data_IF_957202116573
#
_entry.id   IF_957202116573
#
_cell.length_a   1.000
_cell.length_b   1.000
_cell.length_c   1.000
_cell.angle_alpha   90.00
_cell.angle_beta   90.00
_cell.angle_gamma   90.00
#
_symmetry.space_group_name_H-M   'P 1'
#
loop_
_entity.id
_entity.type
_entity.pdbx_description
1 polymer ?
#
# COMPACT_ATOMS: atom_id res chain seq x y z
N UNK A 1 -5.15 -7.06 20.73
CA UNK A 1 -6.09 -5.66 19.79
C UNK A 1 -5.75 -6.10 18.59
N UNK A 2 -6.58 -5.42 17.58
CA UNK A 2 -7.05 -5.84 15.97
C UNK A 2 -5.83 -4.46 15.65
N UNK A 3 -5.03 -4.31 14.57
CA UNK A 3 -3.88 -3.57 14.13
C UNK A 3 -4.73 -2.59 12.87
N UNK A 4 -4.83 -1.81 12.69
CA UNK A 4 -5.29 -0.66 11.85
C UNK A 4 -4.48 -0.25 10.64
N UNK A 5 -4.87 -0.05 9.79
CA UNK A 5 -3.60 0.19 8.46
C UNK A 5 -4.07 1.16 7.74
N UNK A 6 -2.66 2.15 7.09
CA UNK A 6 -3.31 3.35 6.77
C UNK A 6 -2.40 3.51 5.90
N UNK A 7 -2.87 3.76 4.35
CA UNK A 7 -2.32 3.90 3.36
C UNK A 7 -1.98 5.36 2.93
N UNK A 8 -0.57 5.37 3.40
CA UNK A 8 0.29 7.12 3.17
C UNK A 8 1.05 7.04 1.76
N UNK A 9 0.29 7.87 0.71
CA UNK A 9 1.15 8.33 -0.45
C UNK A 9 2.30 9.60 -0.12
N UNK A 10 3.29 9.05 -0.59
CA UNK A 10 4.54 10.35 -0.21
C UNK A 10 4.98 10.59 -1.54
N UNK A 11 5.21 12.09 -2.13
CA UNK A 11 5.46 12.73 -3.08
C UNK A 11 6.72 13.74 -2.55
N UNK A 12 7.46 14.22 -3.52
CA UNK A 12 8.60 15.11 -3.84
C UNK A 12 8.00 15.83 -4.61
N UNK A 13 8.17 17.43 -4.38
CA UNK A 13 8.02 18.82 -5.09
C UNK A 13 8.85 19.54 -4.98
N UNK A 14 9.68 20.30 -5.65
CA UNK A 14 10.79 21.40 -5.25
C UNK A 14 11.47 21.42 -3.82
N UNK A 15 11.82 19.55 -4.00
CA UNK A 15 13.06 19.03 -2.67
C UNK A 15 12.34 18.98 -1.48
N UNK A 16 10.96 19.25 -1.49
CA UNK A 16 9.99 18.65 -0.25
C UNK A 16 9.51 17.83 -0.65
N UNK A 17 8.97 17.29 0.34
CA UNK A 17 7.93 15.54 0.26
C UNK A 17 7.09 16.28 1.20
N UNK A 18 5.83 15.86 0.75
CA UNK A 18 4.33 15.64 1.12
C UNK A 18 3.59 14.93 0.98
N UNK A 19 3.03 14.47 2.00
CA UNK A 19 2.27 13.47 2.23
C UNK A 19 0.75 13.08 1.85
N UNK A 20 0.11 12.26 1.37
CA UNK A 20 -1.57 11.85 1.19
C UNK A 20 -1.24 10.39 1.87
N UNK A 21 -2.65 11.26 3.04
CA UNK A 21 -3.04 9.83 4.04
C UNK A 21 -4.59 9.26 3.45
N UNK A 22 -4.93 8.48 3.45
CA UNK A 22 -5.84 7.74 3.62
C UNK A 22 -6.77 6.70 4.42
N UNK A 23 -8.31 6.98 4.36
CA UNK A 23 -8.68 6.28 6.19
C UNK A 23 -9.82 5.53 5.53
N UNK A 24 -9.81 4.47 5.76
CA UNK A 24 -10.99 3.40 5.37
C UNK A 24 -11.62 3.45 5.85
N UNK A 25 -12.11 3.94 6.95
CA UNK A 25 -13.59 3.85 7.43
C UNK A 25 -14.13 5.29 6.94
N UNK A 26 -13.64 6.36 6.11
CA UNK A 26 -14.14 7.27 5.09
C UNK A 26 -14.94 6.51 3.96
N UNK A 27 -14.62 5.40 3.54
CA UNK A 27 -15.31 4.28 2.61
C UNK A 27 -16.00 3.60 2.93
N UNK A 28 -16.41 3.21 4.20
CA UNK A 28 -17.01 2.70 4.98
C UNK A 28 -16.60 1.17 4.68
N UNK A 29 -15.31 1.08 5.29
CA UNK A 29 -14.42 -0.28 4.95
C UNK A 29 -13.86 -0.39 6.63
N UNK A 30 -13.42 -2.08 6.62
CA UNK A 30 -12.68 -2.15 7.59
C UNK A 30 -11.55 -1.86 7.89
N UNK A 31 -10.58 -1.78 8.93
CA UNK A 31 -9.73 -1.09 9.53
C UNK A 31 -8.48 -1.59 9.62
N UNK A 32 -8.33 -3.23 9.25
CA UNK A 32 -7.50 -3.94 9.41
C UNK A 32 -7.26 -4.74 8.08
N UNK A 33 -5.56 -5.20 7.51
CA UNK A 33 -5.02 -5.49 6.37
C UNK A 33 -6.28 -5.98 5.83
N UNK A 34 -6.38 -7.22 6.47
CA UNK A 34 -7.37 -8.67 5.41
C UNK A 34 -8.85 -8.13 5.13
N UNK A 35 -9.07 -6.41 6.07
CA UNK A 35 -10.34 -6.25 5.92
C UNK A 35 -11.00 -5.23 4.73
N UNK A 36 -10.14 -4.92 4.09
CA UNK A 36 -10.02 -4.12 2.82
C UNK A 36 -9.15 -4.61 1.87
N UNK A 37 -8.05 -5.48 2.02
CA UNK A 37 -7.05 -6.00 0.81
C UNK A 37 -7.85 -6.94 -0.12
N UNK A 38 -8.47 -6.53 -0.79
CA UNK A 38 -9.30 -7.14 -1.91
C UNK A 38 -9.18 -6.48 -2.94
N UNK A 39 -9.30 -7.43 -4.14
CA UNK A 39 -9.85 -7.07 -5.47
C UNK A 39 -11.55 -6.24 -5.75
N UNK A 40 -11.20 -5.24 -6.13
CA UNK A 40 -12.68 -4.54 -6.16
C UNK A 40 -12.98 -3.71 -5.14
N UNK A 41 -12.19 -3.79 -3.87
CA UNK A 41 -12.18 -2.69 -3.21
C UNK A 41 -12.46 -1.33 -3.10
N UNK A 42 -13.19 -0.81 -3.58
CA UNK A 42 -13.44 1.38 -3.79
C UNK A 42 -12.24 1.94 -2.68
N UNK A 43 -12.15 1.55 -1.99
CA UNK A 43 -10.97 2.09 -0.76
C UNK A 43 -9.83 1.85 -1.86
N UNK A 44 -9.49 0.62 -1.79
CA UNK A 44 -7.98 0.35 -2.58
C UNK A 44 -8.23 0.64 -3.59
N UNK A 45 -9.03 0.70 -5.14
CA UNK A 45 -9.46 1.74 -6.26
C UNK A 45 -9.03 3.23 -6.04
N UNK A 46 -9.45 3.62 -5.13
CA UNK A 46 -9.65 4.84 -4.94
C UNK A 46 -8.17 5.46 -4.55
N UNK A 47 -7.34 4.10 -3.78
CA UNK A 47 -5.90 4.77 -3.91
C UNK A 47 -5.11 4.12 -4.92
N UNK A 48 -5.33 3.52 -5.86
CA UNK A 48 -4.59 3.14 -7.12
C UNK A 48 -5.14 4.12 -7.77
N UNK A 49 -5.93 4.71 -8.12
CA UNK A 49 -6.17 6.14 -8.74
C UNK A 49 -5.47 6.93 -8.56
N UNK A 50 -4.89 7.37 -7.29
CA UNK A 50 -4.52 8.56 -6.93
C UNK A 50 -3.07 8.21 -7.65
N UNK A 51 -2.80 7.16 -7.87
CA UNK A 51 -1.21 6.65 -8.71
C UNK A 51 -1.29 6.65 -10.39
N UNK A 52 -2.73 6.58 -10.48
CA UNK A 52 -2.90 6.77 -12.08
C UNK A 52 -1.80 7.73 -12.85
N UNK A 53 -1.14 7.66 -13.50
CA UNK A 53 -0.09 8.20 -14.48
C UNK A 53 0.85 9.30 -13.61
N UNK A 54 0.55 9.33 -12.44
CA UNK A 54 1.22 10.20 -11.50
C UNK A 54 1.74 9.33 -10.37
N UNK A 55 3.32 9.14 -10.46
CA UNK A 55 3.75 8.20 -9.16
C UNK A 55 4.11 8.85 -8.47
N UNK A 56 4.03 8.07 -6.95
CA UNK A 56 4.17 8.21 -5.65
C UNK A 56 4.77 6.88 -4.77
N UNK A 57 5.38 7.27 -3.90
CA UNK A 57 5.71 6.29 -2.62
C UNK A 57 4.91 5.89 -1.48
N UNK A 58 4.39 4.32 -1.86
CA UNK A 58 3.35 4.35 -1.00
C UNK A 58 3.71 3.19 0.22
N UNK A 59 3.25 3.07 0.95
CA UNK A 59 3.19 2.94 2.38
C UNK A 59 2.24 2.31 2.55
N UNK A 60 1.36 0.93 3.40
CA UNK A 60 0.39 1.10 3.74
C UNK A 60 0.53 0.44 5.42
N UNK A 61 0.52 1.17 6.29
CA UNK A 61 1.09 1.39 7.70
C UNK A 61 0.46 1.16 8.88
N UNK A 62 1.06 0.14 9.23
CA UNK A 62 0.09 -0.43 10.61
C UNK A 62 0.11 0.59 11.72
N UNK A 63 -0.74 0.49 12.78
CA UNK A 63 -0.53 1.38 13.75
C UNK A 63 0.22 0.83 15.22
N UNK A 64 0.54 -0.48 14.89
CA UNK A 64 1.69 -0.64 15.86
C UNK A 64 3.12 -0.89 15.03
N UNK A 65 3.07 -0.33 13.92
CA UNK A 65 4.77 0.27 13.12
C UNK A 65 5.67 0.85 13.91
N UNK A 66 6.98 0.02 14.02
CA UNK A 66 8.13 0.51 15.40
C UNK A 66 9.02 1.58 14.58
N UNK A 67 9.80 2.25 15.04
CA UNK A 67 11.02 2.70 14.02
C UNK A 67 11.83 1.92 13.14
N UNK A 68 11.86 0.90 13.58
CA UNK A 68 12.80 -0.43 12.83
C UNK A 68 11.78 -0.97 11.56
N UNK A 69 11.04 -1.16 11.91
CA UNK A 69 9.74 -1.31 10.48
C UNK A 69 10.68 -0.57 9.16
N UNK A 70 10.19 0.73 9.70
CA UNK A 70 10.84 1.78 8.22
C UNK A 70 12.35 1.64 8.31
N UNK A 71 12.76 1.14 8.50
CA UNK A 71 14.49 1.23 8.83
C UNK A 71 14.63 -0.05 7.46
N UNK A 72 14.11 -1.24 7.99
CA UNK A 72 13.85 -2.33 7.06
C UNK A 72 13.19 -1.78 5.39
N UNK A 73 12.74 -1.10 5.08
CA UNK A 73 12.36 -1.01 4.25
C UNK A 73 13.15 -0.89 3.13
N UNK A 74 12.91 -1.57 2.20
CA UNK A 74 13.76 -2.25 0.91
C UNK A 74 15.66 -1.54 0.88
N UNK A 75 16.40 -2.54 0.89
CA UNK A 75 17.65 -1.97 1.41
C UNK A 75 18.19 -1.15 0.47
N UNK A 76 17.61 -1.00 -0.78
CA UNK A 76 17.84 -0.09 -1.74
C UNK A 76 16.93 1.15 -1.38
N UNK A 77 15.81 1.44 -0.80
CA UNK A 77 15.67 2.72 -1.03
C UNK A 77 16.65 3.57 0.33
N UNK A 78 16.57 5.07 -0.38
CA UNK A 78 17.79 5.70 0.39
C UNK A 78 16.82 5.91 1.81
N UNK A 79 17.67 5.48 2.94
CA UNK A 79 17.25 5.80 4.42
C UNK A 79 16.35 7.16 4.79
N UNK A 80 16.47 7.84 4.05
CA UNK A 80 16.06 9.03 3.82
C UNK A 80 14.28 8.77 3.58
N UNK A 81 13.98 8.21 3.29
CA UNK A 81 12.82 7.89 2.79
C UNK A 81 11.81 7.05 3.76
N UNK A 82 12.97 5.69 4.32
CA UNK A 82 12.03 5.19 5.78
C UNK A 82 12.10 6.13 6.54
N UNK A 83 12.77 6.73 6.96
CA UNK A 83 13.10 8.10 7.57
C UNK A 83 11.56 9.20 7.71
N UNK A 84 11.39 9.42 6.23
CA UNK A 84 10.38 10.28 6.33
C UNK A 84 8.87 9.67 6.18
N UNK A 85 8.50 8.54 6.11
CA UNK A 85 7.27 7.66 6.46
C UNK A 85 7.58 7.89 7.66
N UNK A 86 8.34 7.45 8.85
CA UNK A 86 8.39 7.51 9.95
C UNK A 86 8.13 8.81 10.62
N UNK A 87 8.42 9.83 10.36
CA UNK A 87 8.53 11.02 11.07
C UNK A 87 6.94 11.45 10.44
N UNK A 88 6.39 11.28 9.65
CA UNK A 88 5.15 11.60 9.67
C UNK A 88 4.00 10.33 10.04
N UNK A 89 4.49 9.44 9.90
CA UNK A 89 3.73 8.42 11.17
C UNK A 89 3.70 8.65 12.17
N UNK A 90 5.22 9.08 12.83
CA UNK A 90 5.00 9.96 13.97
C UNK A 90 3.95 11.13 14.01
N UNK A 91 3.91 11.66 13.35
CA UNK A 91 2.91 13.17 13.63
C UNK A 91 1.68 12.26 13.70
N UNK A 92 0.99 11.37 13.48
CA UNK A 92 -0.30 10.41 13.12
C UNK A 92 -0.74 9.71 13.93
N UNK A 93 0.29 9.16 14.60
CA UNK A 93 -0.36 7.89 15.50
C UNK A 93 -0.13 8.10 17.03
N UNK A 94 0.57 9.08 17.31
CA UNK A 94 0.88 9.91 18.63
C UNK A 94 0.32 10.98 18.94
N UNK A 95 -0.75 11.36 20.05
CA UNK A 95 -1.75 12.28 20.65
C UNK A 95 -0.63 13.31 20.65
N UNK A 96 -0.49 14.45 20.58
CA UNK A 96 0.21 15.62 20.84
C UNK A 96 1.32 16.09 20.40
N UNK A 97 1.64 14.91 19.28
CA UNK A 97 2.79 15.81 18.19
C UNK A 97 2.68 16.79 17.27
N UNK A 98 1.61 17.71 17.23
CA UNK A 98 1.26 18.76 16.52
C UNK A 98 2.57 19.34 16.97
N UNK A 99 3.78 19.99 17.64
CA UNK A 99 4.81 20.71 17.71
C UNK A 99 6.33 19.81 16.84
N UNK A 100 5.95 18.33 16.06
CA UNK A 100 7.14 18.24 15.58
C UNK A 100 7.31 18.31 14.07
N UNK A 101 6.06 18.83 13.88
CA UNK A 101 5.99 18.47 12.40
C UNK A 101 6.16 20.61 11.96
N UNK A 102 7.34 21.30 12.66
CA UNK A 102 7.66 22.39 12.12
C UNK A 102 7.96 22.82 10.62
N UNK A 103 7.23 23.20 9.85
CA UNK A 103 7.31 23.53 8.28
C UNK A 103 8.15 22.80 7.74
N UNK A 104 8.53 21.39 7.85
CA UNK A 104 9.10 20.82 6.69
C UNK A 104 7.95 19.19 5.88
N UNK A 105 6.94 19.29 6.55
CA UNK A 105 6.06 18.81 6.03
C UNK A 105 4.89 19.06 6.06
N UNK A 106 4.41 19.11 4.57
CA UNK A 106 2.57 18.98 4.28
C UNK A 106 1.64 18.27 4.05
N UNK A 107 1.12 17.96 5.59
CA UNK A 107 0.16 16.90 5.52
C UNK A 107 -0.84 17.51 4.28
N UNK A 108 -1.92 16.30 3.37
CA UNK A 108 -3.26 16.85 3.11
C UNK A 108 -3.30 15.49 3.64
N UNK A 109 -5.00 15.65 4.41
CA UNK A 109 -5.82 15.06 4.28
C UNK A 109 -6.65 15.08 3.25
N UNK A 110 -6.84 13.82 2.38
CA UNK A 110 -7.49 13.84 1.48
C UNK A 110 -8.05 12.79 1.11
N UNK A 111 -9.65 13.49 0.79
CA UNK A 111 -10.53 12.60 0.63
C UNK A 111 -10.62 12.75 -0.81
N UNK A 112 -10.04 11.34 -1.39
CA UNK A 112 -11.32 11.82 -3.20
C UNK A 112 -12.11 10.99 -3.07
N UNK A 113 -12.78 11.49 -4.52
CA UNK A 113 -14.41 10.89 -4.37
C UNK A 113 -13.61 9.32 -4.52
N UNK A 114 -14.93 8.23 -4.26
CA UNK A 114 -14.50 6.82 -4.24
C UNK A 114 -14.93 6.85 -5.61
N UNK A 115 -13.72 5.58 -5.91
CA UNK A 115 -13.75 4.51 -7.04
C UNK A 115 -14.39 3.74 -7.48
N UNK A 116 -15.19 3.00 -7.93
CA UNK A 116 -15.80 1.87 -7.77
C UNK A 116 -15.29 1.10 -9.11
N UNK A 117 -14.55 1.61 -9.97
CA UNK A 117 -14.32 0.70 -11.00
C UNK A 117 -12.58 0.63 -10.96
N UNK A 118 -11.60 -0.52 -11.53
CA UNK A 118 -10.71 -0.12 -11.49
C UNK A 118 -9.95 0.75 -12.70
N UNK A 119 -9.37 1.62 -12.34
CA UNK A 119 -9.00 2.78 -13.25
C UNK A 119 -7.77 2.58 -14.08
N UNK A 120 -6.66 1.44 -13.76
CA UNK A 120 -5.68 0.56 -14.48
C UNK A 120 -5.28 -0.53 -14.53
N UNK A 121 -4.87 -1.11 -15.20
CA UNK A 121 -4.31 -2.44 -15.61
C UNK A 121 -3.20 -2.56 -14.97
N UNK A 122 -1.99 -1.92 -15.37
CA UNK A 122 -0.62 -2.14 -14.75
C UNK A 122 -0.19 -1.26 -13.60
N UNK A 123 0.51 -2.11 -12.87
CA UNK A 123 0.99 -1.43 -11.68
C UNK A 123 2.11 -1.30 -11.62
N UNK A 124 3.28 -0.76 -11.68
CA UNK A 124 4.41 -0.55 -12.03
C UNK A 124 5.01 -0.25 -10.96
N UNK A 125 6.51 -0.40 -10.27
CA UNK A 125 7.41 -0.63 -9.20
C UNK A 125 8.37 0.09 -9.98
N UNK A 126 8.99 1.36 -10.27
CA UNK A 126 9.99 2.20 -10.68
C UNK A 126 11.37 1.65 -9.57
N UNK A 127 11.27 1.15 -8.23
CA UNK A 127 12.37 1.17 -8.10
C UNK A 127 13.41 -0.36 -8.48
N UNK A 128 12.19 -1.35 -8.33
CA UNK A 128 12.27 -2.72 -8.88
C UNK A 128 12.38 -3.10 -10.26
N UNK A 129 12.02 -2.00 -11.09
CA UNK A 129 12.36 -2.49 -12.73
C UNK A 129 10.90 -3.44 -13.04
N UNK A 130 9.70 -3.45 -12.33
CA UNK A 130 9.17 -4.71 -12.61
C UNK A 130 7.75 -4.04 -12.48
N UNK A 131 6.09 -5.11 -12.75
CA UNK A 131 5.01 -4.64 -12.93
C UNK A 131 3.91 -5.62 -12.65
N UNK A 132 2.82 -5.67 -12.38
CA UNK A 132 1.65 -6.62 -12.30
C UNK A 132 0.98 -5.74 -13.32
N UNK A 133 0.75 -7.11 -13.98
CA UNK A 133 -0.32 -6.60 -14.77
C UNK A 133 -1.98 -7.82 -13.79
N UNK A 134 -2.65 -6.97 -13.56
CA UNK A 134 -4.22 -6.74 -13.08
C UNK A 134 -4.95 -7.67 -13.25
N UNK A 135 -5.08 -7.96 -15.23
CA UNK A 135 -6.03 -8.79 -15.37
C UNK A 135 -5.74 -10.02 -15.11
N UNK A 136 -4.47 -10.18 -15.60
CA UNK A 136 -3.79 -11.45 -15.10
C UNK A 136 -3.97 -12.06 -14.05
N UNK A 137 -2.83 -11.00 -12.92
CA UNK A 137 -3.19 -11.69 -11.77
C UNK A 137 -4.35 -11.98 -10.73
N UNK A 138 -5.51 -11.06 -11.45
CA UNK A 138 -7.23 -12.03 -10.87
C UNK A 138 -7.46 -13.15 -11.51
N UNK A 139 -7.03 -13.07 -12.87
CA UNK A 139 -7.34 -14.51 -13.46
C UNK A 139 -6.64 -15.91 -12.53
N UNK A 140 -5.52 -15.56 -11.71
CA UNK A 140 -4.43 -16.54 -11.49
C UNK A 140 -4.26 -16.54 -10.14
N UNK A 141 -4.92 -15.64 -9.21
CA UNK A 141 -5.47 -15.64 -7.69
C UNK A 141 -7.04 -15.86 -7.36
N UNK A 142 -7.34 -16.92 -8.04
CA UNK A 142 -8.93 -17.01 -7.45
C UNK A 142 -8.79 -17.51 -5.86
N UNK A 143 -9.68 -17.78 -5.88
CA UNK A 143 -9.93 -18.12 -3.79
C UNK A 143 -10.34 -19.14 -3.86
N UNK A 144 -10.00 -20.25 -2.95
CA UNK A 144 -10.24 -21.78 -2.33
C UNK A 144 -11.96 -22.12 -2.79
N UNK A 145 -12.68 -21.04 -2.44
CA UNK A 145 -14.12 -21.61 -1.99
C UNK A 145 -15.30 -21.39 -3.33
N UNK A 146 -15.80 -22.46 -3.79
CA UNK A 146 -16.46 -22.20 -4.90
C UNK A 146 -17.62 -21.56 -4.93
N UNK A 147 -17.63 -21.02 -3.67
CA UNK A 147 -18.95 -19.68 -3.31
C UNK A 147 -18.48 -18.14 -3.11
N UNK A 148 -17.19 -17.81 -3.51
CA UNK A 148 -16.64 -16.83 -3.25
C UNK A 148 -15.67 -16.49 -3.83
N UNK A 149 -16.15 -15.64 -5.23
CA UNK A 149 -15.14 -14.70 -6.37
C UNK A 149 -13.92 -13.85 -6.01
N UNK A 150 -13.96 -13.43 -4.53
CA UNK A 150 -12.93 -12.94 -4.14
C UNK A 150 -11.12 -13.09 -4.20
N UNK A 151 -10.09 -12.49 -4.24
CA UNK A 151 -9.12 -12.22 -4.04
C UNK A 151 -8.39 -11.31 -3.57
N UNK A 152 -6.97 -11.34 -2.75
CA UNK A 152 -6.66 -10.29 -2.22
C UNK A 152 -5.67 -9.14 -3.26
N UNK A 153 -6.28 -8.04 -3.41
CA UNK A 153 -5.76 -7.42 -4.03
C UNK A 153 -4.09 -7.16 -3.44
N UNK A 154 -3.10 -6.96 -4.45
CA UNK A 154 -1.46 -7.56 -4.42
C UNK A 154 -0.53 -6.05 -3.32
N UNK A 155 -1.22 -5.17 -4.04
CA UNK A 155 -0.89 -3.57 -3.28
C UNK A 155 -0.78 -3.23 -1.95
N UNK A 156 -2.06 -3.22 -1.31
CA UNK A 156 -2.25 -3.14 0.39
C UNK A 156 -0.80 -4.44 0.95
N UNK A 157 -0.99 -5.71 0.63
CA UNK A 157 -0.23 -6.30 1.24
C UNK A 157 1.29 -6.39 0.89
N UNK A 158 1.80 -6.09 -0.78
CA UNK A 158 3.04 -5.68 -0.78
C UNK A 158 3.54 -4.69 -0.18
N UNK A 159 3.15 -3.95 0.16
CA UNK A 159 3.41 -2.12 0.75
C UNK A 159 3.04 -2.34 2.08
N UNK A 160 2.80 -3.31 2.71
CA UNK A 160 2.45 -3.08 3.99
C UNK A 160 3.91 -3.13 5.00
N UNK A 161 3.67 -2.55 6.64
CA UNK A 161 4.44 -2.09 7.27
C UNK A 161 3.67 -2.31 8.43
N UNK A 162 4.77 -3.54 9.32
CA UNK A 162 4.80 -3.64 10.43
C UNK A 162 3.49 -5.32 10.76
N UNK A 163 3.15 -5.63 9.57
CA UNK A 163 2.34 -6.93 9.81
C UNK A 163 3.37 -7.68 10.89
N UNK A 164 2.36 -8.76 11.00
CA UNK A 164 2.45 -9.70 12.37
C UNK A 164 2.56 -9.04 13.81
N UNK A 165 1.87 -8.12 14.09
CA UNK A 165 1.83 -7.32 15.35
C UNK A 165 0.53 -7.38 16.07
N UNK A 166 -0.71 -7.48 14.92
CA UNK A 166 -2.03 -7.36 15.45
C UNK A 166 -2.63 -8.02 14.83
N UNK A 167 -4.35 -8.47 15.27
CA UNK A 167 -5.04 -9.03 14.82
C UNK A 167 -5.94 -8.41 13.44
N UNK A 168 -5.79 -8.98 12.86
CA UNK A 168 -6.32 -8.96 11.19
C UNK A 168 -4.90 -8.05 9.88
N UNK A 169 -3.85 -8.85 10.21
CA UNK A 169 -2.64 -9.53 9.69
C UNK A 169 -3.03 -10.50 8.57
N UNK A 170 -2.29 -9.86 7.82
CA UNK A 170 -2.19 -11.23 6.87
C UNK A 170 -1.50 -12.30 7.27
N UNK A 171 -1.90 -13.49 7.15
CA UNK A 171 -1.33 -15.08 7.61
C UNK A 171 -1.67 -15.75 6.55
N UNK A 172 -0.76 -16.36 5.68
CA UNK A 172 -0.92 -16.99 4.80
C UNK A 172 0.29 -17.65 3.57
N UNK A 173 -0.04 -18.28 2.60
CA UNK A 173 0.61 -18.11 0.86
C UNK A 173 0.92 -16.63 0.71
N UNK A 174 2.32 -16.58 0.63
CA UNK A 174 2.73 -15.03 0.28
C UNK A 174 3.19 -14.11 1.32
N UNK A 175 2.89 -14.75 2.31
CA UNK A 175 3.58 -13.96 3.72
C UNK A 175 4.60 -13.49 3.67
N UNK A 176 5.62 -13.93 2.87
CA UNK A 176 7.21 -13.95 2.47
C UNK A 176 6.77 -12.28 1.70
N UNK A 177 6.53 -12.23 1.20
CA UNK A 177 6.51 -11.07 0.57
C UNK A 177 5.55 -9.83 0.82
N UNK A 178 4.66 -9.94 2.02
CA UNK A 178 4.37 -8.77 2.26
C UNK A 178 5.51 -7.27 3.18
N UNK A 179 4.99 -6.30 2.78
CA UNK A 179 6.06 -5.75 2.80
C UNK A 179 7.39 -5.28 1.82
N UNK A 180 7.06 -6.05 0.40
CA UNK A 180 8.54 -6.10 -0.27
C UNK A 180 8.45 -4.42 -0.72
N UNK A 181 7.43 -4.19 -0.92
CA UNK A 181 7.35 -2.84 -1.84
C UNK A 181 6.95 -1.62 -1.07
N UNK A 182 7.25 -1.84 -0.08
CA UNK A 182 6.76 -0.45 1.08
C UNK A 182 7.74 0.50 0.86
N UNK A 183 7.39 1.28 0.51
CA UNK A 183 7.89 2.77 0.39
C UNK A 183 8.19 3.03 -1.09
N UNK A 184 8.62 1.64 -2.15
CA UNK A 184 8.56 1.97 -3.15
C UNK A 184 7.83 3.22 -4.58
N UNK A 185 8.46 3.63 -5.09
CA UNK A 185 7.70 4.54 -6.12
C UNK A 185 6.91 3.43 -6.94
N UNK A 186 5.75 3.79 -6.90
CA UNK A 186 4.95 2.79 -7.45
C UNK A 186 3.90 3.76 -8.35
N UNK A 187 3.46 3.24 -9.53
CA UNK A 187 2.66 4.28 -11.21
C UNK A 187 1.75 3.43 -10.89
N UNK A 188 0.19 3.39 -11.59
CA UNK A 188 -0.66 3.18 -11.97
C UNK A 188 -0.89 3.21 -13.50
N UNK A 189 -0.76 2.22 -14.77
CA UNK A 189 -1.04 2.66 -15.91
C UNK A 189 -1.94 1.89 -16.80
N UNK A 190 -2.70 2.25 -17.73
CA UNK A 190 -3.80 1.42 -18.96
C UNK A 190 -2.50 0.79 -20.41
N UNK A 191 -1.06 1.65 -20.46
CA UNK A 191 -0.43 0.76 -21.35
C UNK A 191 0.41 0.17 -20.50
N UNK A 192 0.90 -0.87 -21.27
CA UNK A 192 1.92 -2.06 -20.77
C UNK A 192 3.32 -1.27 -20.86
N UNK A 193 4.39 -1.28 -19.74
CA UNK A 193 5.35 -0.85 -19.87
C UNK A 193 6.52 -1.70 -20.37
N UNK A 194 7.26 -0.79 -21.11
CA UNK A 194 8.38 -1.24 -22.03
C UNK A 194 9.62 -1.63 -21.08
N UNK A 195 10.44 -2.34 -20.55
CA UNK A 195 11.72 -2.50 -20.08
C UNK A 195 11.20 -2.80 -18.90
N UNK A 196 10.22 -3.38 -18.29
CA UNK A 196 9.96 -3.62 -16.80
C UNK A 196 9.78 -4.86 -16.81
N UNK A 197 10.30 -6.42 -15.81
CA UNK A 197 9.78 -7.20 -15.52
C UNK A 197 8.43 -7.55 -15.39
N UNK A 198 7.83 -8.41 -16.05
CA UNK A 198 6.80 -9.09 -15.09
C UNK A 198 6.89 -10.21 -14.08
N UNK A 199 6.07 -9.68 -13.15
CA UNK A 199 6.10 -10.47 -11.79
C UNK A 199 4.74 -10.86 -11.52
N UNK A 200 3.52 -10.96 -12.38
CA UNK A 200 2.40 -11.39 -11.94
C UNK A 200 2.02 -12.69 -11.91
N UNK A 201 3.19 -13.68 -11.84
CA UNK A 201 3.05 -14.87 -11.96
C UNK A 201 3.65 -15.15 -10.50
N UNK A 202 4.89 -14.25 -10.21
CA UNK A 202 5.61 -14.71 -9.11
C UNK A 202 4.77 -14.68 -7.94
N UNK A 203 3.76 -13.17 -7.92
CA UNK A 203 2.71 -12.91 -6.76
C UNK A 203 1.70 -13.46 -5.85
N UNK A 204 1.62 -14.18 -5.03
CA UNK A 204 0.35 -15.02 -4.76
C UNK A 204 -0.20 -14.38 -3.39
N UNK A 205 -1.35 -14.34 -2.94
CA UNK A 205 -1.81 -13.98 -1.59
C UNK A 205 -2.96 -15.22 -1.63
N UNK A 206 -3.01 -15.95 -0.39
CA UNK A 206 -4.23 -17.07 -0.17
C UNK A 206 -4.25 -16.85 1.46
N UNK A 207 -5.56 -16.76 2.02
CA UNK A 207 -4.97 -17.10 3.50
C UNK A 207 -4.75 -18.61 3.90
N UNK A 208 -4.56 -18.70 5.21
CA UNK A 208 -3.74 -20.23 5.40
C UNK A 208 -5.29 -21.44 5.84
N UNK A 209 -6.30 -20.53 6.07
CA UNK A 209 -7.00 -21.33 6.50
C UNK A 209 -8.40 -21.55 4.94
N UNK A 210 -8.54 -21.04 4.01
CA UNK A 210 -9.26 -22.16 2.88
C UNK A 210 -9.19 -22.72 2.38
#
# INVERSE_FOLDING_TARGET
MGQYYYPTILREKNKRFYSEEFYSHDYDNGLKLTEHSYCGNYFVETIMAQLLNKPGRLAWIGDYSEKDDFAELNEDLPKIIGKKFYEHYKCFVLPGCEDFCHGKHVRYYNKPEEVKERQGRFILNHDKQCYIDMVEYEKNNLTCTEDDDWHFHPIPLLTAVGNGRGGGDFHGIGEEDIGCWAGDLLEVRNAKPNGYRDVTEDIQFQEKYC
#
